data_IF_623192659234
#
_entry.id   IF_623192659234
#
_cell.length_a   1.000
_cell.length_b   1.000
_cell.length_c   1.000
_cell.angle_alpha   90.00
_cell.angle_beta   90.00
_cell.angle_gamma   90.00
#
_symmetry.space_group_name_H-M   'P 1'
#
loop_
_entity.id
_entity.type
_entity.pdbx_description
1 polymer ?
#
# COMPACT_ATOMS: atom_id res chain seq x y z
N UNK A 1 6.10 -14.77 2.20
CA UNK A 1 4.64 -14.16 2.01
C UNK A 1 3.87 -14.74 2.49
N UNK A 2 2.34 -14.40 2.93
CA UNK A 2 1.76 -15.48 2.90
C UNK A 2 0.16 -15.05 2.09
N UNK A 3 -0.72 -16.29 1.84
CA UNK A 3 -1.82 -16.54 0.93
C UNK A 3 -2.45 -15.62 1.30
N UNK A 4 -3.69 -14.04 0.91
CA UNK A 4 -4.11 -13.88 1.27
C UNK A 4 -5.71 -13.81 0.01
N UNK A 5 -6.87 -14.04 -0.34
CA UNK A 5 -7.97 -14.09 -0.49
C UNK A 5 -8.45 -12.54 -0.47
N UNK A 6 -8.82 -12.32 -1.20
CA UNK A 6 -10.15 -11.05 -1.23
C UNK A 6 -11.13 -11.20 -2.52
N UNK A 7 -12.24 -10.90 -2.23
CA UNK A 7 -12.93 -10.39 -3.00
C UNK A 7 -13.22 -8.91 -3.46
N UNK A 8 -12.88 -9.12 -4.97
CA UNK A 8 -12.96 -7.44 -5.56
C UNK A 8 -13.93 -7.39 -6.97
N UNK A 9 -14.50 -6.11 -7.02
CA UNK A 9 -15.39 -5.91 -8.16
C UNK A 9 -14.66 -6.21 -9.58
N UNK A 10 -15.21 -6.65 -9.95
CA UNK A 10 -14.65 -7.20 -11.54
C UNK A 10 -13.99 -5.77 -12.16
N UNK A 11 -14.59 -4.63 -12.00
CA UNK A 11 -13.85 -3.55 -12.57
C UNK A 11 -12.50 -3.03 -12.42
N UNK A 12 -12.60 -3.46 -10.50
CA UNK A 12 -11.11 -3.26 -10.23
C UNK A 12 -10.07 -3.93 -11.09
N UNK A 13 -10.47 -5.58 -10.95
CA UNK A 13 -9.26 -6.48 -11.39
C UNK A 13 -9.11 -6.39 -12.79
N UNK A 14 -10.03 -5.65 -13.79
CA UNK A 14 -9.61 -5.59 -14.91
C UNK A 14 -8.76 -4.36 -14.92
N UNK A 15 -9.02 -3.12 -14.32
CA UNK A 15 -8.43 -2.16 -14.35
C UNK A 15 -6.55 -2.20 -13.55
N UNK A 16 -6.16 -2.89 -12.85
CA UNK A 16 -5.07 -3.84 -12.18
C UNK A 16 -4.34 -4.15 -13.46
N UNK A 17 -5.11 -5.53 -13.95
CA UNK A 17 -4.60 -6.31 -14.83
C UNK A 17 -4.06 -5.28 -16.03
N UNK A 18 -5.18 -3.72 -16.13
CA UNK A 18 -4.40 -2.98 -17.66
C UNK A 18 -3.10 -2.83 -17.27
N UNK A 19 -3.06 -2.24 -15.78
CA UNK A 19 -1.49 -2.10 -15.33
C UNK A 19 -0.80 -2.90 -15.29
N UNK A 20 -0.95 -4.15 -15.62
CA UNK A 20 -0.13 -5.28 -16.01
C UNK A 20 0.93 -5.39 -17.33
N UNK A 21 -0.44 -5.50 -18.19
CA UNK A 21 -0.72 -5.34 -19.38
C UNK A 21 0.68 -3.77 -20.15
N UNK A 22 0.50 -2.95 -19.52
CA UNK A 22 1.02 -1.66 -19.71
C UNK A 22 2.55 -2.18 -19.81
N UNK A 23 2.99 -3.19 -18.31
CA UNK A 23 4.31 -2.92 -18.03
C UNK A 23 4.41 -2.59 -16.65
N UNK A 24 3.80 -1.71 -16.24
CA UNK A 24 3.88 -1.15 -15.64
C UNK A 24 4.28 -1.86 -13.71
N UNK A 25 3.54 -3.07 -13.74
CA UNK A 25 3.69 -4.11 -12.76
C UNK A 25 3.75 -5.65 -13.72
N UNK A 26 4.90 -6.08 -12.60
CA UNK A 26 5.18 -7.69 -13.19
C UNK A 26 4.08 -8.38 -12.70
N UNK A 27 3.48 -8.24 -11.97
CA UNK A 27 2.17 -8.92 -11.98
C UNK A 27 0.99 -8.59 -11.18
N UNK A 28 -0.04 -8.95 -11.19
CA UNK A 28 -1.60 -8.18 -10.67
C UNK A 28 -1.09 -8.45 -8.91
N UNK A 29 -0.53 -9.23 -8.44
CA UNK A 29 0.01 -9.53 -6.95
C UNK A 29 0.46 -8.38 -6.03
N UNK A 30 1.63 -8.22 -7.47
CA UNK A 30 2.59 -6.87 -6.83
C UNK A 30 2.32 -5.52 -7.06
N UNK A 31 1.27 -5.59 -7.75
CA UNK A 31 0.40 -4.15 -7.94
C UNK A 31 -0.19 -4.12 -6.70
N UNK A 32 -1.04 -4.94 -6.24
CA UNK A 32 -2.26 -4.87 -4.76
C UNK A 32 -1.19 -4.91 -3.92
N UNK A 33 0.67 -5.17 -3.83
CA UNK A 33 1.21 -5.06 -2.36
C UNK A 33 1.72 -3.81 -2.56
N UNK A 34 1.96 -3.07 -3.49
CA UNK A 34 2.15 -1.53 -3.71
C UNK A 34 0.90 -0.79 -3.30
N UNK A 35 -0.01 -0.98 -3.78
CA UNK A 35 -1.34 -0.09 -3.23
C UNK A 35 -1.76 -0.33 -1.69
N UNK A 36 -1.44 -1.74 -1.32
CA UNK A 36 -1.45 -1.85 0.30
C UNK A 36 -0.12 -1.37 1.16
N UNK A 37 0.88 -0.75 0.54
CA UNK A 37 1.72 -0.59 1.48
C UNK A 37 2.04 0.74 1.22
N UNK A 38 1.02 1.38 -0.13
CA UNK A 38 1.48 2.87 -0.32
C UNK A 38 0.22 3.61 1.39
N UNK A 39 -0.98 2.61 1.50
CA UNK A 39 -2.33 2.59 1.88
C UNK A 39 -1.60 2.83 3.17
N UNK A 40 -0.68 1.35 4.16
CA UNK A 40 -0.37 1.59 5.08
C UNK A 40 1.01 2.73 5.89
N UNK A 41 1.48 2.73 4.47
CA UNK A 41 2.50 4.22 5.03
C UNK A 41 1.78 5.57 5.14
N UNK A 42 0.98 6.31 4.16
CA UNK A 42 0.13 6.95 4.43
C UNK A 42 -0.83 7.05 5.74
N UNK A 43 -1.37 5.97 6.24
CA UNK A 43 -2.33 5.79 7.40
C UNK A 43 -1.85 5.34 8.71
N UNK A 44 -0.41 5.14 8.26
CA UNK A 44 -0.05 4.65 10.05
C UNK A 44 1.09 4.85 10.11
N UNK A 45 2.30 5.37 9.00
CA UNK A 45 4.02 5.37 9.58
C UNK A 45 4.08 6.79 9.27
N UNK A 46 3.39 7.51 8.16
CA UNK A 46 3.28 8.76 8.29
C UNK A 46 2.52 9.88 9.79
N UNK A 47 1.36 9.23 9.98
CA UNK A 47 1.20 9.29 11.12
C UNK A 47 1.96 9.27 12.53
N UNK A 48 2.88 7.96 12.62
CA UNK A 48 3.30 7.60 13.72
C UNK A 48 4.90 8.72 13.70
N UNK A 49 5.26 9.58 12.23
CA UNK A 49 6.65 10.06 12.33
C UNK A 49 6.28 11.58 13.02
N UNK A 50 4.90 12.01 13.01
CA UNK A 50 4.74 13.71 13.82
C UNK A 50 4.36 13.06 15.02
N UNK A 51 4.52 12.00 15.79
CA UNK A 51 3.88 11.85 16.93
C UNK A 51 5.36 11.48 17.91
N UNK A 52 6.68 10.92 16.98
CA UNK A 52 7.93 10.47 17.53
C UNK A 52 8.34 11.92 17.59
N UNK A 53 8.94 12.82 16.76
CA UNK A 53 9.53 14.09 17.08
C UNK A 53 9.04 15.05 18.16
N UNK A 54 7.39 14.67 18.38
CA UNK A 54 6.74 16.11 19.48
C UNK A 54 7.36 15.06 20.99
N UNK A 55 7.51 13.92 21.05
CA UNK A 55 8.04 13.36 22.54
C UNK A 55 9.61 13.66 22.50
N UNK A 56 10.35 13.63 21.66
CA UNK A 56 11.95 13.94 21.85
C UNK A 56 12.28 15.69 22.38
N UNK A 57 10.97 16.23 22.09
CA UNK A 57 11.70 17.92 22.57
C UNK A 57 10.61 17.77 23.88
N UNK A 58 10.51 16.98 24.65
CA UNK A 58 9.51 17.34 25.96
C UNK A 58 10.56 16.25 26.83
N UNK A 59 11.43 15.63 26.62
CA UNK A 59 12.48 14.91 27.39
C UNK A 59 13.78 15.17 27.62
N UNK A 60 13.99 16.74 26.51
CA UNK A 60 14.98 17.49 26.40
C UNK A 60 15.42 18.51 27.19
#
# INVERSE_FOLDING_TARGET
MRLIAVHLPDRIVTDIQALVEQGLYPNRSEAIRIAIRDLLKRELWDQNMGKKERMSEVVG
#
